data_IF_168012521147
#
_entry.id   IF_168012521147
#
_cell.length_a   1.000
_cell.length_b   1.000
_cell.length_c   1.000
_cell.angle_alpha   90.00
_cell.angle_beta   90.00
_cell.angle_gamma   90.00
#
_symmetry.space_group_name_H-M   'P 1'
#
loop_
_entity.id
_entity.type
_entity.pdbx_description
1 polymer ?
#
# COMPACT_ATOMS: atom_id res chain seq x y z
N UNK A 1 -23.11 13.47 6.39
CA UNK A 1 -23.83 11.56 7.08
C UNK A 1 -23.73 10.63 6.17
N UNK A 2 -22.74 10.30 5.39
CA UNK A 2 -22.63 8.78 4.35
C UNK A 2 -22.25 7.68 4.91
N UNK A 3 -23.04 6.88 4.64
CA UNK A 3 -22.43 5.57 5.61
C UNK A 3 -21.47 5.30 4.47
N UNK A 4 -20.64 4.04 5.24
CA UNK A 4 -19.48 3.67 5.04
C UNK A 4 -19.54 2.54 4.35
N UNK A 5 -19.63 1.79 3.30
CA UNK A 5 -20.21 0.33 2.67
C UNK A 5 -19.56 -0.35 3.52
N UNK A 6 -20.30 -1.27 4.27
CA UNK A 6 -19.37 -2.18 5.02
C UNK A 6 -18.92 -3.67 4.51
N UNK A 7 -17.63 -3.98 4.25
CA UNK A 7 -17.64 -5.24 3.50
C UNK A 7 -17.60 -6.46 4.25
N UNK A 8 -18.53 -6.62 3.36
CA UNK A 8 -19.27 -8.35 3.05
C UNK A 8 -17.64 -9.43 3.16
N UNK A 9 -18.02 -9.80 4.91
CA UNK A 9 -17.09 -11.25 5.10
C UNK A 9 -17.64 -12.05 3.94
N UNK A 10 -16.57 -12.58 3.11
CA UNK A 10 -16.50 -13.97 3.25
C UNK A 10 -16.15 -15.37 4.06
N UNK A 11 -17.37 -16.02 4.19
CA UNK A 11 -16.74 -16.94 4.91
C UNK A 11 -16.45 -18.05 4.22
N UNK A 12 -15.32 -18.75 4.88
CA UNK A 12 -14.66 -19.97 4.49
C UNK A 12 -13.33 -20.24 4.59
N UNK A 13 -12.17 -19.57 5.34
CA UNK A 13 -10.88 -20.08 5.77
C UNK A 13 -10.66 -19.63 6.48
N UNK A 14 -10.64 -20.63 7.73
CA UNK A 14 -9.91 -19.91 9.31
C UNK A 14 -8.95 -19.30 9.59
N UNK A 15 -8.95 -18.07 9.49
CA UNK A 15 -7.43 -17.20 9.53
C UNK A 15 -6.88 -17.75 10.51
N UNK A 16 -5.66 -17.82 10.69
CA UNK A 16 -4.71 -18.67 11.68
C UNK A 16 -5.05 -17.61 13.31
N UNK A 17 -5.44 -18.06 14.10
CA UNK A 17 -5.12 -16.81 15.01
C UNK A 17 -3.68 -16.13 15.04
N UNK A 18 -4.55 -15.08 15.20
CA UNK A 18 -2.94 -14.06 15.26
C UNK A 18 -2.65 -13.09 13.60
N UNK A 19 -3.91 -13.31 12.77
CA UNK A 19 -3.71 -12.61 11.04
C UNK A 19 -3.78 -11.28 11.67
N UNK A 20 -2.28 -10.35 11.41
CA UNK A 20 -1.78 -9.00 11.70
C UNK A 20 -3.37 -8.49 10.28
N UNK A 21 -3.64 -7.28 10.66
CA UNK A 21 -5.06 -6.41 9.47
C UNK A 21 -4.41 -5.54 8.86
N UNK A 22 -2.56 -5.35 9.11
CA UNK A 22 -1.85 -4.89 8.70
C UNK A 22 -1.14 -4.47 7.12
N UNK A 23 -1.22 -6.63 6.94
CA UNK A 23 -0.54 -7.05 5.99
C UNK A 23 -0.72 -7.08 5.10
N UNK A 24 -2.34 -6.76 4.71
CA UNK A 24 -3.09 -6.28 3.36
C UNK A 24 -2.84 -4.71 2.74
N UNK A 25 -2.25 -4.13 3.53
CA UNK A 25 -1.76 -2.56 3.10
C UNK A 25 -0.42 -2.76 2.68
N UNK A 26 0.44 -3.97 2.53
CA UNK A 26 1.72 -4.24 1.94
C UNK A 26 1.89 -5.13 0.94
N UNK A 27 1.12 -4.75 -0.34
CA UNK A 27 0.95 -5.53 -1.36
C UNK A 27 2.38 -6.71 -1.45
N UNK A 28 3.32 -5.70 -1.16
CA UNK A 28 4.72 -6.50 -1.89
C UNK A 28 5.31 -7.58 -0.60
N UNK A 29 4.43 -7.78 0.50
CA UNK A 29 4.22 -9.35 1.29
C UNK A 29 3.25 -10.37 0.63
N UNK A 30 2.55 -9.98 -0.11
CA UNK A 30 1.91 -11.16 -0.55
C UNK A 30 2.61 -11.90 -1.29
N UNK A 31 4.00 -11.74 -1.82
CA UNK A 31 4.85 -12.71 -2.92
C UNK A 31 5.37 -13.66 -2.23
N UNK A 32 5.22 -15.00 -2.98
CA UNK A 32 5.95 -16.52 -2.95
C UNK A 32 7.92 -16.16 -3.44
N UNK A 33 8.57 -16.74 -2.51
CA UNK A 33 10.07 -16.46 -2.68
C UNK A 33 10.30 -18.17 -2.38
N UNK A 34 10.81 -18.60 -3.71
CA UNK A 34 11.32 -20.00 -3.64
C UNK A 34 10.31 -21.10 -4.11
N UNK A 35 8.95 -20.94 -4.08
CA UNK A 35 8.01 -21.46 -3.59
C UNK A 35 7.07 -21.25 -2.28
N UNK A 36 7.61 -20.49 -1.20
CA UNK A 36 7.46 -20.32 0.06
C UNK A 36 6.84 -19.23 0.44
N UNK A 37 5.92 -18.49 1.34
CA UNK A 37 5.45 -17.29 1.55
C UNK A 37 6.57 -16.33 1.91
N UNK A 38 6.79 -15.49 1.27
CA UNK A 38 7.75 -13.84 1.36
C UNK A 38 7.56 -13.84 3.33
N UNK A 39 8.65 -14.25 4.25
CA UNK A 39 8.86 -13.36 5.39
C UNK A 39 10.66 -12.02 5.09
N UNK A 40 9.37 -10.96 4.95
CA UNK A 40 10.77 -9.87 4.57
C UNK A 40 11.25 -9.75 6.47
N UNK A 41 12.77 -10.23 6.18
CA UNK A 41 13.21 -9.65 7.63
C UNK A 41 15.12 -8.81 7.56
N UNK A 42 14.32 -8.08 6.71
CA UNK A 42 16.34 -6.90 6.21
C UNK A 42 15.24 -5.60 6.44
N UNK A 43 14.31 -4.98 7.30
CA UNK A 43 13.08 -3.73 7.86
C UNK A 43 14.46 -3.03 8.13
N UNK A 44 15.47 -3.39 8.45
CA UNK A 44 16.87 -2.11 8.95
C UNK A 44 17.47 -1.85 7.82
N UNK A 45 17.26 -2.30 6.73
CA UNK A 45 17.62 -2.15 5.57
C UNK A 45 17.00 -0.95 4.49
N UNK A 46 15.87 -1.47 4.28
CA UNK A 46 14.74 -0.88 3.94
C UNK A 46 13.57 -1.62 4.41
N UNK A 47 12.09 -0.88 3.71
CA UNK A 47 11.02 -1.23 4.59
C UNK A 47 10.06 -1.68 3.17
N UNK A 48 9.34 -2.74 3.32
CA UNK A 48 7.46 -2.36 2.29
C UNK A 48 6.84 -1.28 2.35
N UNK A 49 6.94 -0.68 0.98
CA UNK A 49 5.42 0.26 0.85
C UNK A 49 4.28 -0.04 0.98
N UNK A 50 3.61 0.90 1.85
CA UNK A 50 2.33 0.70 2.05
C UNK A 50 1.43 1.40 0.83
N UNK A 51 0.19 0.71 0.64
CA UNK A 51 -0.65 0.54 -0.87
C UNK A 51 -1.04 2.70 -0.58
N UNK A 52 -1.33 3.00 0.74
CA UNK A 52 -1.87 4.83 0.35
C UNK A 52 -0.73 5.58 -0.10
N UNK A 53 0.82 5.00 0.32
CA UNK A 53 1.77 5.60 0.09
C UNK A 53 2.42 6.06 -1.71
N UNK A 54 2.12 4.25 -2.23
CA UNK A 54 2.22 4.18 -3.75
C UNK A 54 1.12 4.95 -4.32
N UNK A 55 -0.24 4.97 -3.77
CA UNK A 55 -1.18 5.34 -4.47
C UNK A 55 -1.18 6.94 -4.20
N UNK A 56 -0.23 7.85 -2.99
CA UNK A 56 -0.24 9.02 -3.32
C UNK A 56 0.99 9.80 -4.42
N UNK A 57 2.22 8.78 -4.25
CA UNK A 57 3.30 8.90 -5.31
C UNK A 57 2.61 8.84 -6.86
N UNK A 58 1.76 7.91 -7.17
CA UNK A 58 1.26 7.34 -8.13
C UNK A 58 -0.13 9.22 -8.57
N UNK A 59 -0.23 9.41 -7.91
CA UNK A 59 -1.31 10.61 -8.15
C UNK A 59 -0.66 11.83 -8.63
N UNK A 60 1.00 12.15 -7.57
CA UNK A 60 1.62 12.93 -7.70
C UNK A 60 2.47 13.49 -9.00
N UNK A 61 2.87 11.75 -9.25
CA UNK A 61 3.46 11.33 -10.78
C UNK A 61 2.57 11.54 -11.97
N UNK A 62 0.99 11.85 -11.84
CA UNK A 62 -0.04 11.35 -12.91
C UNK A 62 -0.30 13.35 -12.77
N UNK A 63 -0.39 13.91 -11.94
CA UNK A 63 -1.58 14.94 -12.12
C UNK A 63 -0.70 16.37 -11.80
N UNK A 64 0.43 16.00 -10.68
CA UNK A 64 0.84 17.14 -9.63
C UNK A 64 2.21 17.16 -10.45
N UNK A 65 3.09 16.47 -11.05
CA UNK A 65 4.44 16.24 -10.94
C UNK A 65 4.75 17.81 -12.15
N UNK A 66 5.32 18.74 -11.37
CA UNK A 66 6.02 19.82 -11.92
C UNK A 66 7.53 20.33 -10.78
N UNK A 67 8.29 21.47 -11.49
CA UNK A 67 9.54 22.07 -10.98
C UNK A 67 8.83 22.85 -10.04
N UNK A 68 9.43 22.75 -8.98
CA UNK A 68 9.23 23.58 -7.41
C UNK A 68 9.91 24.57 -7.87
N UNK A 69 10.34 25.14 -8.90
CA UNK A 69 10.86 26.88 -8.99
C UNK A 69 8.95 27.45 -9.47
N UNK A 70 8.36 27.83 -8.70
CA UNK A 70 7.25 28.32 -8.97
C UNK A 70 7.47 30.15 -9.12
N UNK A 71 7.04 30.41 -10.43
CA UNK A 71 7.28 31.34 -11.18
C UNK A 71 6.36 31.56 -12.23
N UNK A 72 5.82 30.40 -13.47
CA UNK A 72 5.20 30.88 -14.30
C UNK A 72 4.20 30.16 -14.93
N UNK A 73 3.78 28.97 -13.68
CA UNK A 73 2.78 28.25 -14.50
C UNK A 73 1.85 27.54 -13.13
N UNK A 74 0.68 27.13 -13.68
CA UNK A 74 -0.59 26.86 -12.08
C UNK A 74 0.59 25.62 -11.18
N UNK A 75 0.98 24.67 -11.96
CA UNK A 75 1.80 23.71 -11.51
C UNK A 75 2.96 23.19 -10.80
N UNK A 76 3.41 24.48 -11.12
CA UNK A 76 5.22 24.79 -10.42
C UNK A 76 5.58 24.39 -9.33
#
# INVERSE_FOLDING_TARGET
MGERPALQAVAGQRAKPGANPYVAQFPGLAQQVHGEPLAYLDNAATTQTPLAVQQALQHFEQHDRANIHRGVHTLS
#
